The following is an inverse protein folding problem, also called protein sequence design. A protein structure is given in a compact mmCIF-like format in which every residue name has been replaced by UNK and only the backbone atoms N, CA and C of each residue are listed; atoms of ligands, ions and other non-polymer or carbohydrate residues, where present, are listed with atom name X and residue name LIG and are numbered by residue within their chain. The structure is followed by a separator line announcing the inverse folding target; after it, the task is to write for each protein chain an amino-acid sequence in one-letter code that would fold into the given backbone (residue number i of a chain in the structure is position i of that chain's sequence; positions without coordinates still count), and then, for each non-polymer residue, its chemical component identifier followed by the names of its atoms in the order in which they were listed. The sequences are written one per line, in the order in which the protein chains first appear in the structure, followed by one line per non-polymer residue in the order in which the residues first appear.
data_IF_281510063757
#
_entry.id   IF_281510063757
#
_cell.length_a   1.000
_cell.length_b   1.000
_cell.length_c   1.000
_cell.angle_alpha   90.00
_cell.angle_beta   90.00
_cell.angle_gamma   90.00
#
_symmetry.space_group_name_H-M   'P 1'
#
loop_
_entity.id
_entity.type
_entity.pdbx_description
1 polymer ?
#
# COMPACT_ATOMS: atom_id res chain seq x y z
N UNK A 1 5.49 -0.32 -10.53
CA UNK A 1 3.59 -0.03 -10.28
C UNK A 1 2.97 -1.16 -10.74
N UNK A 2 2.44 -2.03 -10.80
CA UNK A 2 1.55 -3.25 -11.28
C UNK A 2 0.92 -3.27 -12.46
N UNK A 3 0.77 -1.92 -13.17
CA UNK A 3 -0.08 -1.50 -14.09
C UNK A 3 0.40 -2.65 -15.52
N UNK A 4 -0.61 -3.17 -16.04
CA UNK A 4 -0.63 -4.19 -16.70
C UNK A 4 -0.90 -3.20 -18.41
N UNK A 5 -0.33 -2.29 -18.48
CA UNK A 5 -0.95 -1.19 -19.66
C UNK A 5 -0.42 -1.91 -20.99
N UNK A 6 -1.04 -2.86 -21.11
CA UNK A 6 -0.54 -3.59 -22.41
C UNK A 6 -1.89 -2.80 -23.87
N UNK A 7 -1.21 -2.72 -24.87
CA UNK A 7 -2.13 -2.36 -25.90
C UNK A 7 -3.12 -3.10 -26.27
N UNK A 8 -2.15 -4.59 -27.12
CA UNK A 8 -3.02 -5.35 -26.84
C UNK A 8 -3.17 -6.80 -26.24
N UNK A 9 -4.09 -8.01 -26.50
CA UNK A 9 -4.46 -8.73 -25.84
C UNK A 9 -3.38 -9.83 -25.57
N UNK A 10 -1.82 -9.62 -25.89
CA UNK A 10 -0.72 -10.29 -25.97
C UNK A 10 0.05 -9.65 -25.40
N UNK A 11 -0.16 -8.62 -25.21
CA UNK A 11 0.70 -8.04 -24.13
C UNK A 11 0.12 -7.50 -22.93
N UNK A 12 -0.74 -7.87 -21.91
CA UNK A 12 -1.85 -7.98 -21.23
C UNK A 12 -1.41 -8.99 -20.30
N UNK A 13 -1.22 -9.34 -18.89
CA UNK A 13 -1.00 -9.99 -18.05
C UNK A 13 -2.48 -10.81 -17.71
N UNK A 14 -3.37 -9.81 -17.52
CA UNK A 14 -4.75 -10.35 -17.48
C UNK A 14 -5.80 -9.55 -18.42
N UNK A 15 -6.72 -10.48 -18.65
CA UNK A 15 -8.06 -9.72 -19.39
C UNK A 15 -8.40 -9.02 -18.78
N UNK A 16 -8.97 -9.31 -17.57
CA UNK A 16 -9.79 -8.58 -16.57
C UNK A 16 -9.65 -9.29 -15.18
N UNK A 17 -10.39 -8.84 -14.33
CA UNK A 17 -10.99 -9.34 -13.04
C UNK A 17 -10.64 -10.59 -12.56
N UNK A 18 -11.90 -11.27 -13.34
CA UNK A 18 -12.24 -12.35 -13.38
C UNK A 18 -11.35 -13.68 -14.01
N UNK A 19 -10.44 -13.04 -14.92
CA UNK A 19 -9.38 -13.78 -15.76
C UNK A 19 -8.19 -13.81 -14.83
N UNK A 20 -8.08 -12.83 -14.06
CA UNK A 20 -6.96 -12.50 -12.83
C UNK A 20 -7.09 -13.47 -11.99
N UNK A 21 -8.38 -13.22 -11.35
CA UNK A 21 -8.93 -14.59 -9.96
C UNK A 21 -8.41 -15.60 -10.24
N UNK A 22 -8.97 -15.97 -11.54
CA UNK A 22 -9.19 -17.25 -11.83
C UNK A 22 -7.59 -17.88 -12.63
N UNK A 23 -6.98 -17.32 -12.73
CA UNK A 23 -5.32 -17.70 -13.16
C UNK A 23 -4.55 -17.67 -11.97
N UNK A 24 -4.91 -16.78 -10.82
CA UNK A 24 -3.83 -16.98 -9.69
C UNK A 24 -4.42 -17.79 -8.32
N UNK A 25 -5.78 -18.28 -8.39
CA UNK A 25 -6.36 -19.64 -7.93
C UNK A 25 -6.29 -20.71 -8.21
N UNK A 26 -6.04 -20.88 -9.59
CA UNK A 26 -5.27 -21.86 -10.35
C UNK A 26 -4.03 -22.25 -10.62
N UNK A 27 -2.88 -21.14 -10.41
CA UNK A 27 -1.48 -21.24 -9.76
C UNK A 27 -1.15 -21.30 -8.20
N UNK A 28 -1.94 -20.40 -7.36
CA UNK A 28 -1.04 -20.66 -6.03
C UNK A 28 -2.64 -20.59 -5.31
N UNK A 29 -3.48 -21.32 -5.54
CA UNK A 29 -4.88 -21.73 -5.07
C UNK A 29 -5.27 -20.23 -3.97
N UNK A 30 -6.13 -20.86 -2.93
CA UNK A 30 -6.78 -19.19 -2.36
C UNK A 30 -5.68 -18.61 -1.79
N UNK A 31 -4.67 -19.01 -0.81
CA UNK A 31 -3.44 -18.48 -0.07
C UNK A 31 -2.71 -17.17 -1.41
N UNK A 32 -2.74 -17.26 -2.32
CA UNK A 32 -2.24 -16.51 -3.49
C UNK A 32 -2.69 -15.27 -3.65
N UNK A 33 -4.67 -15.56 -3.67
CA UNK A 33 -5.42 -14.23 -3.49
C UNK A 33 -5.14 -13.35 -2.27
N UNK A 34 -4.64 -13.91 -0.93
CA UNK A 34 -4.02 -13.17 0.65
C UNK A 34 -2.65 -12.97 1.06
N UNK A 35 -2.07 -13.15 -0.78
CA UNK A 35 -0.55 -13.06 -0.30
C UNK A 35 -0.64 -11.20 0.29
N UNK A 36 0.36 -11.17 1.19
CA UNK A 36 0.67 -9.88 1.70
C UNK A 36 -0.65 -9.22 2.73
N UNK A 37 -1.93 -9.62 3.33
CA UNK A 37 -2.91 -9.85 4.29
C UNK A 37 -2.60 -9.36 5.20
N UNK A 38 -1.29 -10.17 5.84
CA UNK A 38 -0.95 -9.85 7.61
C UNK A 38 0.12 -8.54 7.69
N UNK A 39 0.60 -7.87 6.31
CA UNK A 39 1.11 -6.44 6.40
C UNK A 39 0.08 -5.48 5.82
N UNK A 40 -0.84 -5.44 5.17
CA UNK A 40 -1.69 -4.98 4.80
C UNK A 40 -2.88 -4.78 6.34
N UNK A 41 -2.97 -5.18 7.20
CA UNK A 41 -3.49 -5.23 8.58
C UNK A 41 -2.57 -4.31 9.39
N UNK A 42 -1.35 -5.01 9.23
CA UNK A 42 -0.29 -4.05 10.19
C UNK A 42 -0.47 -2.63 9.66
N UNK A 43 -0.53 -2.01 7.93
CA UNK A 43 0.07 -0.64 7.89
C UNK A 43 -1.64 0.21 8.25
N UNK A 44 -3.10 -0.89 8.00
CA UNK A 44 -4.33 -0.21 8.60
C UNK A 44 -3.97 0.60 9.69
N UNK A 45 -3.49 -0.52 10.48
CA UNK A 45 -3.67 -0.33 12.69
C UNK A 45 -2.77 0.91 12.37
N UNK A 46 -1.11 1.35 11.48
CA UNK A 46 -0.56 2.30 11.33
C UNK A 46 -1.30 3.66 11.33
N UNK A 47 -2.03 3.37 9.64
CA UNK A 47 -2.50 4.60 9.42
C UNK A 47 -3.61 5.11 10.37
N UNK A 48 -4.29 3.91 10.84
CA UNK A 48 -6.10 4.81 11.99
C UNK A 48 -5.01 5.37 13.21
N UNK A 49 -3.95 4.55 13.88
CA UNK A 49 -3.45 5.21 15.14
C UNK A 49 -2.78 6.53 14.39
N UNK A 50 -1.80 6.78 13.16
CA UNK A 50 -1.29 8.16 12.93
C UNK A 50 -2.39 8.79 12.83
N UNK A 51 -3.48 8.54 11.59
CA UNK A 51 -4.92 9.76 11.32
C UNK A 51 -5.03 10.04 12.78
N UNK A 52 -5.81 8.97 13.80
CA UNK A 52 -6.61 9.60 14.81
C UNK A 52 -5.24 10.64 15.69
N UNK A 53 -4.03 9.93 16.12
CA UNK A 53 -3.12 11.06 16.28
C UNK A 53 -2.72 12.26 16.46
N UNK A 54 -2.73 12.60 14.70
CA UNK A 54 -2.59 13.50 14.38
C UNK A 54 -3.96 14.53 14.33
N UNK A 55 -4.81 13.64 14.16
CA UNK A 55 -6.09 14.56 13.86
C UNK A 55 -6.24 15.31 15.26
N UNK A 56 -6.13 14.51 16.69
CA UNK A 56 -6.26 15.02 17.98
C UNK A 56 -5.50 15.73 18.56
N UNK A 57 -4.05 16.02 17.89
CA UNK A 57 -3.13 16.95 18.45
C UNK A 57 -3.23 17.81 17.45
N UNK A 58 -3.93 17.89 16.41
CA UNK A 58 -4.40 19.02 15.46
C UNK A 58 -5.68 20.19 16.02
N UNK A 59 -6.75 18.88 16.43
CA UNK A 59 -7.57 19.15 17.02
C UNK A 59 -7.38 20.23 18.39
N UNK A 60 -6.40 19.56 19.36
CA UNK A 60 -6.06 20.20 20.56
C UNK A 60 -5.23 21.61 20.71
N UNK A 61 -4.19 21.66 19.45
CA UNK A 61 -3.85 22.99 19.26
C UNK A 61 -4.41 23.92 18.19
N UNK A 62 -5.77 23.74 18.17
CA UNK A 62 -6.72 24.85 17.78
C UNK A 62 -7.46 25.36 18.82
N UNK A 63 -7.33 27.37 19.14
CA UNK A 63 -7.86 27.89 20.10
C UNK A 63 -9.14 27.99 20.13
N UNK A 64 -10.07 27.72 18.83
CA UNK A 64 -11.52 27.26 18.80
C UNK A 64 -12.46 26.11 18.03
N UNK A 65 -12.12 24.91 18.19
CA UNK A 65 -12.40 23.58 16.96
C UNK A 65 -13.76 24.12 16.33
N UNK A 66 -14.81 24.88 17.19
CA UNK A 66 -16.08 25.45 16.55
C UNK A 66 -16.13 26.31 15.69
N UNK A 67 -14.84 27.44 16.11
CA UNK A 67 -15.13 28.64 15.03
C UNK A 67 -14.24 28.03 13.71
N UNK A 68 -13.18 27.22 13.67
CA UNK A 68 -12.30 27.14 12.66
C UNK A 68 -13.05 26.85 11.06
N UNK A 69 -13.30 27.87 10.38
CA UNK A 69 -13.89 27.89 8.99
C UNK A 69 -13.09 26.28 8.50
N UNK A 70 -14.25 26.41 7.40
CA UNK A 70 -14.32 25.09 6.43
C UNK A 70 -13.37 24.89 6.06
N UNK A 71 -12.68 25.94 5.49
CA UNK A 71 -11.10 25.56 4.94
C UNK A 71 -10.11 25.24 5.56
N UNK A 72 -9.93 25.78 6.86
CA UNK A 72 -8.79 25.44 7.99
C UNK A 72 -9.31 24.18 8.55
N UNK A 73 -10.46 23.71 8.18
CA UNK A 73 -11.09 22.02 8.66
C UNK A 73 -10.30 21.19 7.69
N UNK A 74 -10.94 21.78 6.33
CA UNK A 74 -10.63 20.49 5.52
C UNK A 74 -8.84 21.14 5.06
N UNK A 75 -8.26 21.50 5.32
CA UNK A 75 -6.54 21.78 5.08
C UNK A 75 -5.99 20.84 6.12
N UNK A 76 -6.50 21.32 7.63
CA UNK A 76 -6.02 20.09 8.67
C UNK A 76 -6.72 18.36 8.41
N UNK A 77 -7.63 18.19 7.59
CA UNK A 77 -8.44 17.01 7.48
C UNK A 77 -6.90 16.29 6.08
N UNK A 78 -6.59 17.41 5.29
CA UNK A 78 -5.86 16.92 4.05
C UNK A 78 -4.40 16.88 4.75
N UNK A 79 -3.93 17.26 5.51
CA UNK A 79 -2.69 17.13 5.85
C UNK A 79 -2.59 16.21 7.25
N UNK A 80 -3.72 15.52 7.90
CA UNK A 80 -3.54 14.63 8.38
C UNK A 80 -3.30 13.09 7.10
N UNK A 81 -3.97 13.17 6.95
CA UNK A 81 -4.50 12.37 6.26
C UNK A 81 -3.24 12.11 4.94
N UNK A 82 -2.60 13.00 4.32
CA UNK A 82 -1.38 13.14 3.85
C UNK A 82 -0.02 12.47 4.71
N UNK A 83 -0.23 12.98 5.59
CA UNK A 83 0.81 12.35 6.66
C UNK A 83 0.40 11.19 7.17
N UNK A 84 -0.42 10.95 7.41
CA UNK A 84 -0.82 9.17 8.18
C UNK A 84 -0.50 8.56 6.73
N UNK A 85 -1.04 8.72 5.74
CA UNK A 85 -0.64 7.78 4.44
C UNK A 85 0.64 7.74 4.02
N UNK A 86 2.08 8.58 4.21
CA UNK A 86 3.09 8.71 4.16
C UNK A 86 3.75 7.66 5.20
N UNK A 87 3.56 8.03 6.29
CA UNK A 87 3.92 7.14 7.31
C UNK A 87 3.13 5.46 7.30
N UNK A 88 2.21 4.89 6.72
CA UNK A 88 1.45 4.13 6.53
C UNK A 88 2.54 3.13 5.56
N UNK A 89 2.95 4.07 3.93
CA UNK A 89 2.92 3.91 2.48
C UNK A 89 4.16 2.87 2.66
N UNK A 90 5.40 2.64 3.97
CA UNK A 90 6.11 1.16 3.51
C UNK A 90 5.49 -0.14 3.72
N UNK A 91 4.27 -0.13 4.91
CA UNK A 91 3.72 -1.26 4.67
C UNK A 91 3.30 -1.53 3.55
N UNK A 92 2.15 -0.63 2.78
CA UNK A 92 1.42 -0.75 1.37
C UNK A 92 2.57 -0.71 0.27
N UNK A 93 3.69 -0.25 0.46
CA UNK A 93 4.82 -1.29 -0.70
C UNK A 93 4.76 -2.13 -0.31
N UNK A 94 5.35 -2.90 0.83
CA UNK A 94 5.75 -4.34 0.99
C UNK A 94 4.05 -5.31 0.38
N UNK A 95 2.83 -4.46 1.28
CA UNK A 95 1.87 -5.39 0.58
C UNK A 95 1.49 -5.99 -0.87
N UNK A 96 2.19 -4.60 -1.65
CA UNK A 96 2.01 -4.32 -2.81
C UNK A 96 3.07 -5.33 -3.48
N UNK A 97 4.34 -5.58 -3.02
CA UNK A 97 5.42 -6.30 -3.64
C UNK A 97 4.91 -8.27 -3.63
N UNK A 98 4.46 -7.90 -1.95
CA UNK A 98 4.11 -9.22 -2.11
C UNK A 98 2.76 -9.93 -2.82
N UNK A 99 1.76 -8.81 -3.04
CA UNK A 99 0.84 -8.99 -4.04
C UNK A 99 1.13 -9.65 -5.41
N UNK A 100 1.95 -9.12 -5.79
CA UNK A 100 3.00 -9.20 -7.56
C UNK A 100 3.84 -10.73 -7.30
N UNK A 101 3.92 -11.75 -6.14
CA UNK A 101 4.27 -12.60 -6.44
C UNK A 101 3.62 -13.72 -6.96
N UNK A 102 2.10 -13.65 -6.58
CA UNK A 102 1.18 -14.45 -6.70
C UNK A 102 1.06 -14.56 -8.56
N UNK A 103 0.83 -16.12 -8.71
CA UNK A 103 0.63 -16.48 -10.05
C UNK A 103 1.97 -16.64 -10.67
N UNK A 104 3.40 -16.28 -10.19
CA UNK A 104 4.97 -16.65 -10.27
C UNK A 104 5.00 -18.31 -10.09
N UNK A 105 5.63 -18.70 -10.75
CA UNK A 105 6.30 -19.96 -10.86
C UNK A 105 7.47 -19.57 -10.20
N UNK A 106 7.46 -20.96 -9.09
CA UNK A 106 8.18 -21.12 -8.16
C UNK A 106 9.98 -20.92 -7.98
N UNK A 107 10.49 -21.11 -9.18
CA UNK A 107 11.66 -19.95 -9.40
C UNK A 107 11.78 -18.66 -9.95
N UNK A 108 10.42 -18.09 -9.83
CA UNK A 108 10.32 -16.18 -10.05
C UNK A 108 9.78 -15.88 -9.01
N UNK A 109 9.97 -16.45 -7.62
CA UNK A 109 9.26 -15.80 -6.48
C UNK A 109 10.81 -14.96 -5.76
N UNK A 110 10.42 -13.65 -5.68
CA UNK A 110 11.62 -13.00 -5.32
C UNK A 110 11.10 -12.95 -3.97
N UNK A 111 10.24 -12.87 -3.52
CA UNK A 111 10.03 -12.74 -1.79
C UNK A 111 9.41 -14.13 -0.80
N UNK A 112 10.13 -14.64 -0.30
CA UNK A 112 9.65 -16.36 0.40
C UNK A 112 8.83 -15.92 1.93
N UNK A 113 8.71 -14.55 2.03
CA UNK A 113 7.89 -14.36 3.47
C UNK A 113 8.00 -12.32 3.51
N UNK A 114 6.71 -12.00 4.38
CA UNK A 114 6.77 -10.40 4.44
C UNK A 114 8.34 -9.55 4.88
N UNK A 115 8.86 -10.23 6.05
CA UNK A 115 10.37 -10.08 6.29
C UNK A 115 11.09 -9.97 5.46
N UNK A 116 11.28 -11.16 4.79
CA UNK A 116 12.86 -11.14 3.45
C UNK A 116 12.12 -10.63 2.35
N UNK A 117 11.29 -9.67 2.50
CA UNK A 117 10.12 -8.72 1.16
C UNK A 117 11.04 -7.45 2.30
N UNK A 118 10.96 -7.17 3.29
CA UNK A 118 11.43 -5.48 3.80
C UNK A 118 13.34 -6.45 3.96
N UNK A 119 13.52 -7.08 3.94
CA UNK A 119 14.63 -7.37 4.33
C UNK A 119 15.59 -7.10 2.66
N UNK A 120 14.83 -7.71 1.57
CA UNK A 120 15.42 -7.04 0.42
C UNK A 120 15.77 -6.31 0.27
N UNK A 121 14.25 -5.29 0.23
CA UNK A 121 13.77 -3.77 -0.16
C UNK A 121 14.96 -3.16 0.26
N UNK A 122 15.59 -3.29 1.52
CA UNK A 122 16.32 -2.37 1.82
C UNK A 122 17.82 -2.75 1.78
N UNK A 123 18.14 -3.70 1.87
CA UNK A 123 18.83 -4.15 0.94
C UNK A 123 19.53 -4.56 -0.46
N UNK A 124 18.81 -4.31 -1.22
CA UNK A 124 18.97 -4.08 -2.92
C UNK A 124 18.63 -2.58 -3.74
N UNK A 125 17.27 -2.39 -3.19
CA UNK A 125 16.57 -0.73 -3.57
C UNK A 125 16.81 0.28 -2.61
N UNK A 126 17.23 -0.14 -1.60
CA UNK A 126 17.71 0.91 -0.24
C UNK A 126 16.20 1.41 0.42
N UNK A 127 16.14 2.32 1.41
CA UNK A 127 14.97 2.93 2.25
C UNK A 127 14.67 3.58 1.84
N UNK A 128 15.05 4.68 0.44
CA UNK A 128 14.11 5.75 -0.12
C UNK A 128 12.69 4.54 -1.13
N UNK A 129 13.26 3.82 -1.34
CA UNK A 129 12.46 2.39 -2.41
C UNK A 129 11.24 2.04 -1.62
N UNK A 130 10.76 1.96 -0.48
CA UNK A 130 9.93 2.20 0.37
C UNK A 130 8.73 3.15 0.39
N UNK A 131 9.33 4.59 -0.28
CA UNK A 131 8.57 5.62 -0.73
C UNK A 131 8.23 6.23 -2.02
N UNK A 132 8.20 4.77 -3.09
CA UNK A 132 8.49 5.10 -4.34
C UNK A 132 7.01 4.79 -4.63
N UNK A 133 6.61 6.02 -4.85
CA UNK A 133 4.75 6.67 -5.94
C UNK A 133 4.66 7.18 -4.53
N UNK A 134 5.44 7.34 -3.15
CA UNK A 134 4.42 8.35 -1.77
C UNK A 134 3.95 9.99 -2.44
N UNK A 135 4.62 10.21 -3.67
CA UNK A 135 4.43 11.64 -3.71
C UNK A 135 2.94 11.46 -5.21
N UNK A 136 2.98 10.51 -5.77
CA UNK A 136 1.90 9.96 -6.63
C UNK A 136 0.68 9.63 -5.54
N UNK A 137 0.86 9.19 -4.34
CA UNK A 137 -0.64 8.80 -3.60
C UNK A 137 -0.95 10.06 -2.58
N UNK A 138 -0.79 11.16 -3.21
CA UNK A 138 -0.74 11.81 -1.88
C UNK A 138 -1.59 13.14 -3.37
#
# INVERSE_FOLDING_TARGET
LAADIGKGPEQREFKGLGDCLAKIFKADGPIGLYRGFGVSVQGIIIYRAAFFGFYDTAKGMLPDPKAAGIIISWMIAQTVTTISGIISYPFDTVCRRMMMQSGRKSGDIMYKSTIDCWRKIAQQEGTAAFFKGAFSNV
#
